data_IF_568222026878
#
_entry.id   IF_568222026878
#
_cell.length_a   1.000
_cell.length_b   1.000
_cell.length_c   1.000
_cell.angle_alpha   90.00
_cell.angle_beta   90.00
_cell.angle_gamma   90.00
#
_symmetry.space_group_name_H-M   'P 1'
#
loop_
_entity.id
_entity.type
_entity.pdbx_description
1 polymer ?
#
# COMPACT_ATOMS: atom_id res chain seq x y z
N UNK A 1 40.80 17.95 8.44
CA UNK A 1 40.60 17.03 7.77
C UNK A 1 38.37 16.89 8.03
N UNK A 2 38.22 17.90 7.58
CA UNK A 2 36.25 17.99 8.00
C UNK A 2 36.25 17.18 6.64
N UNK A 3 35.35 15.63 7.23
CA UNK A 3 34.67 14.90 6.20
C UNK A 3 33.63 15.15 5.42
N UNK A 4 33.23 16.28 4.81
CA UNK A 4 31.60 16.39 4.12
C UNK A 4 30.77 15.13 4.08
N UNK A 5 30.14 14.38 4.68
CA UNK A 5 29.57 14.56 4.65
C UNK A 5 27.63 14.92 4.90
N UNK A 6 27.91 16.07 3.89
CA UNK A 6 26.33 16.47 3.72
C UNK A 6 25.82 14.68 3.48
N UNK A 7 24.80 14.35 4.42
CA UNK A 7 23.87 13.66 3.74
C UNK A 7 22.61 13.69 2.67
N UNK A 8 23.17 13.59 1.48
CA UNK A 8 22.44 14.29 0.71
C UNK A 8 21.00 13.92 0.99
N UNK A 9 20.00 15.34 1.69
CA UNK A 9 18.87 15.14 1.65
C UNK A 9 18.12 15.18 0.14
N UNK A 10 18.59 13.74 -0.03
CA UNK A 10 17.49 13.46 -1.12
C UNK A 10 16.00 13.23 -0.41
N UNK A 11 15.09 14.03 -0.79
CA UNK A 11 13.76 13.57 -0.33
C UNK A 11 13.63 12.07 -0.26
N UNK A 12 14.03 11.01 1.01
CA UNK A 12 13.29 9.84 1.45
C UNK A 12 12.09 9.32 0.18
N UNK A 13 12.12 9.34 -1.02
CA UNK A 13 11.05 8.79 -1.46
C UNK A 13 10.61 7.49 -1.15
N UNK A 14 9.40 7.73 -0.69
CA UNK A 14 8.45 6.48 -0.44
C UNK A 14 9.28 5.41 -1.34
N UNK A 15 9.72 4.02 -1.21
CA UNK A 15 9.66 3.06 -2.20
C UNK A 15 8.26 2.75 -2.94
N UNK A 16 7.66 3.07 -3.84
CA UNK A 16 6.22 2.36 -4.69
C UNK A 16 6.73 0.93 -4.88
N UNK A 17 5.54 0.09 -3.91
CA UNK A 17 5.25 -1.24 -3.95
C UNK A 17 4.92 -1.44 -4.97
N UNK A 18 4.91 -3.00 -5.43
CA UNK A 18 4.71 -4.24 -6.54
C UNK A 18 3.55 -4.71 -6.54
N UNK A 19 2.63 -5.18 -7.09
CA UNK A 19 1.58 -5.81 -6.58
C UNK A 19 1.98 -7.17 -6.03
N UNK A 20 2.87 -7.61 -5.59
CA UNK A 20 3.67 -8.79 -5.40
C UNK A 20 4.02 -8.27 -3.97
N UNK A 21 4.53 -7.13 -3.66
CA UNK A 21 5.00 -6.93 -2.11
C UNK A 21 3.82 -6.54 -1.90
N UNK A 22 2.53 -6.24 -2.06
CA UNK A 22 1.37 -6.34 -1.59
C UNK A 22 0.77 -7.33 -1.17
N UNK A 23 0.60 -8.37 -1.68
CA UNK A 23 0.04 -9.70 -2.00
C UNK A 23 0.75 -10.09 -0.29
N UNK A 24 1.99 -9.87 -0.79
CA UNK A 24 2.94 -10.54 0.30
C UNK A 24 2.42 -9.75 1.59
N UNK A 25 2.55 -8.85 1.49
CA UNK A 25 2.39 -8.03 2.74
C UNK A 25 0.83 -8.42 3.61
N UNK A 26 -0.12 -7.65 3.08
CA UNK A 26 -1.35 -8.88 2.61
C UNK A 26 -2.01 -10.46 3.37
N UNK A 27 -0.79 -10.80 3.04
CA UNK A 27 -0.63 -12.15 2.95
C UNK A 27 -1.91 -12.69 2.10
N UNK A 28 -2.44 -12.50 1.04
CA UNK A 28 -2.98 -12.84 -0.30
C UNK A 28 -3.13 -13.02 -1.14
N UNK A 29 -3.50 -13.47 -1.98
CA UNK A 29 -3.07 -13.88 -3.74
C UNK A 29 -2.93 -12.39 -4.51
N UNK A 30 -1.79 -12.68 -5.67
CA UNK A 30 -1.80 -11.50 -6.71
C UNK A 30 -3.17 -11.26 -7.00
N UNK A 31 -4.53 -12.02 -7.42
CA UNK A 31 -4.85 -12.28 -8.20
C UNK A 31 -6.61 -11.13 -7.57
N UNK A 32 -6.31 -11.58 -6.00
CA UNK A 32 -7.01 -10.69 -4.77
C UNK A 32 -6.55 -8.73 -5.12
N UNK A 33 -5.15 -8.72 -5.32
CA UNK A 33 -4.28 -7.15 -5.16
C UNK A 33 -4.95 -6.73 -6.07
N UNK A 34 -4.98 -7.97 -7.74
CA UNK A 34 -5.55 -6.98 -9.03
C UNK A 34 -7.02 -6.48 -9.26
N UNK A 35 -7.93 -7.71 -8.63
CA UNK A 35 -9.40 -7.71 -8.44
C UNK A 35 -9.53 -6.43 -7.51
N UNK A 36 -9.08 -5.94 -6.36
CA UNK A 36 -9.21 -4.73 -5.71
C UNK A 36 -8.48 -3.84 -5.42
N UNK A 37 -7.83 -4.04 -6.82
CA UNK A 37 -7.20 -2.71 -7.42
C UNK A 37 -8.07 -1.65 -8.75
N UNK A 38 -9.04 -2.66 -9.30
CA UNK A 38 -9.43 -2.32 -10.66
C UNK A 38 -11.25 -2.45 -10.04
N UNK A 39 -11.67 -3.54 -9.73
CA UNK A 39 -13.10 -4.07 -9.61
C UNK A 39 -14.13 -4.53 -8.62
N UNK A 40 -13.33 -4.96 -7.54
CA UNK A 40 -14.03 -5.53 -6.24
C UNK A 40 -13.77 -4.34 -5.28
N UNK A 41 -14.66 -4.73 -4.56
CA UNK A 41 -14.28 -3.94 -2.72
C UNK A 41 -14.07 -4.62 -1.82
N UNK A 42 -13.22 -4.34 -0.99
CA UNK A 42 -12.55 -3.19 -0.59
C UNK A 42 -11.42 -2.98 -1.59
N UNK A 43 -11.19 -1.57 -2.25
CA UNK A 43 -10.41 -0.63 -3.27
C UNK A 43 -9.17 -0.48 -2.26
N UNK A 44 -7.68 -0.79 -3.00
CA UNK A 44 -6.62 -0.45 -2.41
C UNK A 44 -6.42 0.55 -3.27
N UNK A 45 -5.51 1.30 -2.97
CA UNK A 45 -5.13 2.73 -2.50
C UNK A 45 -4.19 2.03 -3.83
N UNK A 46 -4.27 2.13 -5.27
CA UNK A 46 -3.55 1.57 -6.61
C UNK A 46 -3.24 3.24 -7.11
N UNK A 47 -1.70 3.24 -7.62
CA UNK A 47 -1.44 4.50 -8.36
C UNK A 47 -1.30 3.32 -9.57
N UNK A 48 -1.70 4.13 -10.71
CA UNK A 48 -2.09 3.61 -12.24
C UNK A 48 -0.83 4.31 -13.24
N UNK A 49 0.33 3.68 -13.17
CA UNK A 49 1.80 3.97 -14.17
C UNK A 49 1.40 4.04 -15.45
N UNK A 50 0.92 3.09 -15.81
CA UNK A 50 0.69 2.09 -17.67
C UNK A 50 -0.60 1.44 -17.67
N UNK A 51 -0.86 1.27 -18.38
CA UNK A 51 -1.63 0.05 -18.79
C UNK A 51 -0.75 -1.30 -18.47
N UNK A 52 -1.47 -1.54 -17.69
CA UNK A 52 -1.09 -3.28 -16.75
C UNK A 52 0.00 -3.06 -15.78
N UNK A 53 0.17 -1.64 -15.37
CA UNK A 53 1.74 -1.39 -14.17
C UNK A 53 1.55 -0.52 -13.33
N UNK A 54 0.55 -1.12 -11.78
CA UNK A 54 0.04 -0.69 -10.74
C UNK A 54 1.57 -0.57 -9.58
N UNK A 55 1.42 0.07 -9.29
CA UNK A 55 2.36 0.57 -7.99
C UNK A 55 1.04 1.31 -6.67
N UNK A 56 2.12 0.81 -5.41
CA UNK A 56 1.29 1.37 -4.39
C UNK A 56 2.00 2.52 -3.03
N UNK A 57 1.28 2.95 -2.62
CA UNK A 57 2.57 3.68 -1.63
C UNK A 57 1.88 2.85 0.03
N UNK A 58 3.81 2.64 0.59
CA UNK A 58 3.13 1.86 1.63
C UNK A 58 2.39 2.49 2.62
N UNK A 59 2.86 3.32 3.08
CA UNK A 59 1.75 4.45 3.94
C UNK A 59 0.24 4.15 3.95
N UNK A 60 -0.05 4.15 2.20
CA UNK A 60 -1.83 4.30 2.07
C UNK A 60 -1.79 2.56 2.27
N UNK A 61 -1.11 1.54 1.44
CA UNK A 61 -1.57 0.02 2.14
C UNK A 61 -1.61 0.33 3.41
N UNK A 62 -0.65 0.08 4.84
CA UNK A 62 -1.48 0.34 5.97
C UNK A 62 -2.16 1.15 6.46
N UNK A 63 -2.32 2.32 6.15
CA UNK A 63 -3.77 3.03 6.98
C UNK A 63 -4.99 2.40 5.86
N UNK A 64 -4.82 2.00 4.99
CA UNK A 64 -5.79 0.93 4.48
C UNK A 64 -6.10 -0.32 5.27
N UNK A 65 -4.86 -0.81 5.64
CA UNK A 65 -5.25 -1.80 7.15
C UNK A 65 -6.17 -1.61 8.06
N UNK A 66 -5.79 -0.48 8.22
CA UNK A 66 -6.09 0.42 9.86
C UNK A 66 -7.33 0.89 9.90
N UNK A 67 -8.20 1.24 8.41
CA UNK A 67 -9.48 1.67 8.69
C UNK A 67 -10.29 -0.18 7.82
N UNK A 68 -9.82 -0.86 7.58
CA UNK A 68 -10.28 -2.44 7.86
C UNK A 68 -10.75 -2.74 9.09
N UNK A 69 -9.88 -2.52 9.87
CA UNK A 69 -9.65 -2.79 11.53
C UNK A 69 -10.45 -2.36 11.90
N UNK A 70 -10.85 -0.50 11.91
CA UNK A 70 -11.62 0.50 12.66
C UNK A 70 -13.32 -0.41 11.88
N UNK A 71 -13.24 -0.49 10.93
CA UNK A 71 -14.60 -1.06 9.99
C UNK A 71 -14.86 -2.54 10.97
N UNK A 72 -13.89 -3.51 10.84
CA UNK A 72 -14.42 -4.94 11.73
C UNK A 72 -14.88 -4.51 13.15
N UNK A 73 -14.04 -3.52 13.80
CA UNK A 73 -14.30 -3.76 15.31
C UNK A 73 -15.88 -3.00 15.54
N UNK A 74 -16.41 -1.90 14.47
CA UNK A 74 -17.39 -1.07 14.42
C UNK A 74 -18.92 -1.95 14.41
N UNK A 75 -18.27 -3.23 13.42
CA UNK A 75 -18.99 -4.06 13.06
C UNK A 75 -19.59 -5.04 13.96
N UNK A 76 -18.33 -5.27 15.26
CA UNK A 76 -18.41 -6.27 16.08
C UNK A 76 -19.42 -5.50 17.19
N UNK A 77 -19.24 -4.82 17.15
CA UNK A 77 -19.72 -3.68 18.66
C UNK A 77 -21.38 -3.70 18.63
N UNK A 78 -21.70 -3.45 16.92
CA UNK A 78 -23.69 -3.53 17.29
C UNK A 78 -24.07 -4.72 17.00
N UNK A 79 -23.51 -5.86 17.10
CA UNK A 79 -23.76 -7.34 17.17
C UNK A 79 -24.00 -7.50 18.66
#
# INVERSE_FOLDING_TARGET
>A
MALNAIVQQMPLREPLLTVEDVAQRLNVTKDWVWDHSSRKAPYLPVIRMSDGVLRYRLSEVEEFISERERLSSLRRKRR
#
